data_IF_336991239858
#
_entry.id   IF_336991239858
#
_cell.length_a   1.000
_cell.length_b   1.000
_cell.length_c   1.000
_cell.angle_alpha   90.00
_cell.angle_beta   90.00
_cell.angle_gamma   90.00
#
_symmetry.space_group_name_H-M   'P 1'
#
loop_
_entity.id
_entity.type
_entity.pdbx_description
1 polymer ?
#
# COMPACT_ATOMS: atom_id res chain seq x y z
N UNK A 1 19.52 -4.03 1.13
CA UNK A 1 18.71 -2.54 0.68
C UNK A 1 19.34 -2.62 -1.11
N UNK A 2 18.11 -2.69 -2.00
CA UNK A 2 18.68 -2.46 -3.19
C UNK A 2 18.88 -1.29 -3.67
N UNK A 3 20.70 -1.30 -4.41
CA UNK A 3 21.00 -0.23 -4.78
C UNK A 3 20.22 -0.36 -5.66
N UNK A 4 19.64 -0.01 -6.38
CA UNK A 4 18.77 0.48 -8.15
C UNK A 4 19.60 1.98 -7.83
N UNK A 5 20.65 1.50 -8.68
CA UNK A 5 21.68 1.90 -9.25
C UNK A 5 20.54 3.04 -9.97
N UNK A 6 20.86 4.48 -10.42
CA UNK A 6 20.24 5.16 -11.03
C UNK A 6 20.28 4.42 -12.34
N UNK A 7 19.33 4.69 -12.58
CA UNK A 7 19.18 4.26 -14.90
C UNK A 7 18.92 2.70 -14.81
N UNK A 8 19.09 1.51 -14.09
CA UNK A 8 18.91 0.35 -13.63
C UNK A 8 17.59 -0.10 -13.22
N UNK A 9 16.41 -0.17 -13.90
CA UNK A 9 14.98 -0.51 -14.01
C UNK A 9 15.26 -1.70 -13.80
N UNK A 10 14.92 -2.74 -12.76
CA UNK A 10 14.10 -3.92 -13.25
C UNK A 10 13.46 -4.25 -14.25
N UNK A 11 14.17 -5.47 -15.30
CA UNK A 11 13.75 -5.75 -16.80
C UNK A 11 12.15 -5.78 -16.96
N UNK A 12 11.76 -7.16 -15.72
CA UNK A 12 10.36 -7.48 -15.77
C UNK A 12 9.47 -6.26 -15.21
N UNK A 13 10.21 -4.69 -14.98
CA UNK A 13 8.49 -3.83 -15.11
C UNK A 13 8.15 -2.86 -15.80
N UNK A 14 9.42 -3.71 -17.25
CA UNK A 14 9.05 -2.68 -18.47
C UNK A 14 7.84 -3.61 -19.19
N UNK A 15 7.26 -4.59 -18.81
CA UNK A 15 6.21 -5.35 -19.28
C UNK A 15 5.23 -5.50 -18.31
N UNK A 16 5.17 -4.70 -17.25
CA UNK A 16 4.33 -4.15 -15.96
C UNK A 16 2.85 -3.66 -16.39
N UNK A 17 1.61 -4.28 -15.90
CA UNK A 17 0.53 -3.04 -16.44
C UNK A 17 0.01 -2.93 -14.90
N UNK A 18 -1.68 -2.72 -15.35
CA UNK A 18 -2.73 -2.15 -14.50
C UNK A 18 -3.55 -3.54 -14.26
N UNK A 19 -3.74 -3.86 -12.88
CA UNK A 19 -4.59 -4.97 -12.96
C UNK A 19 -5.93 -4.88 -13.21
N UNK A 20 -6.84 -5.97 -14.14
CA UNK A 20 -8.27 -5.96 -14.12
C UNK A 20 -8.70 -6.37 -12.90
N UNK A 21 -9.64 -6.35 -13.54
CA UNK A 21 -11.30 -6.80 -12.36
C UNK A 21 -11.10 -8.61 -12.08
N UNK A 22 -10.56 -9.25 -12.98
CA UNK A 22 -10.22 -10.71 -13.02
C UNK A 22 -8.97 -11.11 -12.13
N UNK A 23 -7.84 -10.07 -12.18
CA UNK A 23 -7.05 -10.43 -10.93
C UNK A 23 -7.24 -9.72 -9.67
N UNK A 24 -7.99 -9.12 -10.02
CA UNK A 24 -8.53 -8.42 -8.41
C UNK A 24 -9.60 -9.44 -7.84
N UNK A 25 -10.19 -10.44 -8.46
CA UNK A 25 -11.01 -11.07 -8.07
C UNK A 25 -10.50 -12.59 -7.47
N UNK A 26 -9.15 -13.08 -8.74
CA UNK A 26 -8.61 -14.02 -7.81
C UNK A 26 -7.87 -13.88 -6.92
N UNK A 27 -7.21 -12.79 -6.76
CA UNK A 27 -6.63 -12.72 -5.30
C UNK A 27 -7.97 -12.39 -4.32
N UNK A 28 -9.30 -11.99 -4.45
CA UNK A 28 -9.73 -12.16 -3.44
C UNK A 28 -10.24 -13.44 -2.93
N UNK A 29 -10.60 -14.04 -4.26
CA UNK A 29 -10.73 -15.86 -3.72
C UNK A 29 -9.56 -16.49 -2.98
N UNK A 30 -8.68 -16.10 -3.82
CA UNK A 30 -7.39 -16.79 -2.85
C UNK A 30 -7.24 -16.38 -1.13
N UNK A 31 -7.52 -15.16 -0.97
CA UNK A 31 -7.29 -14.47 0.47
C UNK A 31 -8.40 -15.10 1.54
N UNK A 32 -9.52 -15.30 0.71
CA UNK A 32 -10.75 -15.38 1.54
C UNK A 32 -10.34 -16.89 1.62
N UNK A 33 -10.00 -18.30 0.96
CA UNK A 33 -9.79 -19.26 1.31
C UNK A 33 -8.56 -19.13 2.24
N UNK A 34 -7.71 -18.21 2.69
CA UNK A 34 -7.42 -18.32 3.48
C UNK A 34 -7.32 -17.49 5.34
N UNK A 35 -8.60 -18.00 5.80
CA UNK A 35 -8.69 -17.65 7.04
C UNK A 35 -7.60 -17.77 8.11
N UNK A 36 -7.20 -16.72 9.02
CA UNK A 36 -6.39 -17.04 10.25
C UNK A 36 -6.91 -17.71 11.31
N UNK A 37 -6.41 -17.87 12.30
CA UNK A 37 -6.59 -18.69 13.63
C UNK A 37 -8.17 -18.19 14.38
N UNK A 38 -8.39 -16.90 13.56
CA UNK A 38 -9.55 -16.41 14.59
C UNK A 38 -10.73 -16.13 13.43
N UNK A 39 -10.70 -17.13 12.49
CA UNK A 39 -11.78 -17.23 11.30
C UNK A 39 -12.44 -15.73 10.50
N UNK A 40 -10.77 -14.89 10.29
CA UNK A 40 -10.66 -13.94 9.67
C UNK A 40 -9.79 -14.05 8.39
N UNK A 41 -10.07 -13.73 7.05
CA UNK A 41 -9.25 -14.52 6.41
C UNK A 41 -8.24 -13.42 6.28
N UNK A 42 -7.05 -13.84 5.07
CA UNK A 42 -6.43 -12.82 4.89
C UNK A 42 -6.61 -11.63 3.99
N UNK A 43 -5.71 -10.39 4.18
CA UNK A 43 -6.07 -9.18 3.74
C UNK A 43 -4.84 -8.84 3.16
N UNK A 44 -5.22 -8.40 2.44
CA UNK A 44 -4.45 -7.57 0.59
C UNK A 44 -4.37 -5.88 1.27
N UNK A 45 -3.64 -5.11 1.61
CA UNK A 45 -3.02 -3.22 1.53
C UNK A 45 -3.18 -2.93 0.55
N UNK A 46 -3.07 -3.05 -0.77
CA UNK A 46 -2.89 -1.99 -1.54
C UNK A 46 -2.51 -1.16 -1.52
N UNK A 47 -1.52 0.10 -1.35
CA UNK A 47 -1.26 1.20 -1.31
C UNK A 47 -1.37 1.75 -2.79
N UNK A 48 -2.46 2.72 -2.74
CA UNK A 48 -2.91 3.29 -4.25
C UNK A 48 -2.55 4.45 -4.71
N UNK A 49 -1.99 4.92 -6.10
CA UNK A 49 -2.06 6.49 -6.42
C UNK A 49 -2.76 6.66 -7.04
N UNK A 50 -3.30 7.89 -6.66
CA UNK A 50 -4.54 8.21 -6.90
C UNK A 50 -4.75 9.29 -8.25
N UNK A 51 -3.70 9.63 -9.00
CA UNK A 51 -3.21 10.71 -9.85
C UNK A 51 -2.85 10.12 -10.90
N UNK A 52 -2.85 10.44 -12.27
CA UNK A 52 -1.97 10.04 -13.48
C UNK A 52 -2.61 11.12 -14.46
N UNK A 53 -1.53 11.54 -15.20
CA UNK A 53 -1.49 12.44 -16.24
C UNK A 53 -1.20 11.80 -17.64
N UNK A 54 -2.15 12.15 -18.74
CA UNK A 54 -1.94 11.75 -19.71
C UNK A 54 -1.56 13.00 -21.25
N UNK A 55 -1.30 12.39 -21.97
CA UNK A 55 -0.70 13.17 -23.11
C UNK A 55 -1.60 12.80 -24.39
N UNK A 56 -3.02 13.16 -24.09
CA UNK A 56 -3.56 12.85 -25.49
C UNK A 56 -4.17 14.09 -26.51
N UNK A 57 -4.80 13.69 -26.98
CA UNK A 57 -5.43 14.47 -28.61
C UNK A 57 -6.36 15.03 -27.87
N UNK A 58 -6.78 16.59 -28.43
CA UNK A 58 -7.83 17.65 -28.02
C UNK A 58 -9.03 16.61 -28.12
N UNK A 59 -8.96 16.15 -29.54
CA UNK A 59 -10.37 16.12 -30.06
C UNK A 59 -9.92 15.38 -31.01
N UNK A 60 -10.98 13.66 -31.42
CA UNK A 60 -10.02 12.81 -31.97
C UNK A 60 -9.95 13.45 -33.53
N UNK A 61 -10.37 14.32 -33.84
CA UNK A 61 -9.94 15.08 -35.04
C UNK A 61 -8.78 16.23 -35.13
N UNK A 62 -8.31 16.27 -34.12
CA UNK A 62 -7.09 17.72 -33.56
C UNK A 62 -5.85 16.61 -33.35
N UNK A 63 -4.65 16.91 -34.07
CA UNK A 63 -3.51 16.36 -33.77
C UNK A 63 -2.90 17.31 -32.48
N UNK A 64 -3.34 18.17 -32.19
CA UNK A 64 -3.06 19.17 -30.75
C UNK A 64 -3.20 18.56 -29.27
N UNK A 65 -2.31 18.33 -28.85
CA UNK A 65 -2.13 17.33 -27.37
C UNK A 65 -1.69 18.21 -26.48
N UNK A 66 -2.80 17.98 -25.60
CA UNK A 66 -3.25 18.70 -23.86
C UNK A 66 -3.14 17.60 -22.93
N UNK A 67 -2.54 18.23 -21.90
CA UNK A 67 -2.22 17.35 -20.68
C UNK A 67 -3.68 17.30 -19.91
N UNK A 68 -4.11 16.18 -19.70
CA UNK A 68 -5.35 15.31 -18.83
C UNK A 68 -4.62 14.92 -17.58
N UNK A 69 -5.38 15.28 -16.52
CA UNK A 69 -5.54 14.63 -15.26
C UNK A 69 -6.54 13.27 -15.01
N UNK A 70 -6.09 12.30 -14.49
CA UNK A 70 -7.04 11.04 -14.30
C UNK A 70 -7.08 11.07 -13.20
N UNK A 71 -7.95 11.02 -12.07
CA UNK A 71 -8.26 10.72 -10.95
C UNK A 71 -9.11 9.36 -10.60
N UNK A 72 -8.82 8.20 -9.87
CA UNK A 72 -9.30 7.78 -9.77
C UNK A 72 -10.47 7.27 -9.44
N UNK A 73 -11.74 7.28 -10.18
CA UNK A 73 -11.83 6.00 -10.07
C UNK A 73 -11.61 6.42 -12.11
N UNK A 74 -11.19 7.31 -12.37
CA UNK A 74 -10.94 7.48 -14.34
C UNK A 74 -9.70 7.20 -14.28
N UNK A 75 -8.97 6.17 -15.36
CA UNK A 75 -8.13 5.96 -15.78
C UNK A 75 -7.58 6.49 -17.09
N UNK A 76 -6.34 6.85 -17.29
CA UNK A 76 -5.79 7.61 -18.54
C UNK A 76 -6.95 6.63 -19.80
N UNK A 77 -6.75 6.75 -20.57
CA UNK A 77 -7.67 5.75 -21.87
C UNK A 77 -7.17 4.75 -21.96
N UNK A 78 -5.67 4.80 -22.45
CA UNK A 78 -4.95 3.70 -22.91
C UNK A 78 -5.21 2.47 -21.58
N UNK A 79 -5.05 2.99 -19.88
CA UNK A 79 -5.02 2.05 -19.08
C UNK A 79 -6.44 1.59 -18.51
N UNK A 80 -7.88 2.09 -19.72
CA UNK A 80 -9.08 1.87 -19.34
C UNK A 80 -9.42 0.13 -18.88
N UNK A 81 -10.18 0.00 -17.76
CA UNK A 81 -10.37 -1.51 -16.87
C UNK A 81 -11.91 -1.20 -16.56
N UNK A 82 -12.60 -1.53 -17.34
CA UNK A 82 -14.37 -1.66 -16.70
C UNK A 82 -14.75 -2.21 -15.63
N UNK A 83 -13.97 -3.44 -15.41
CA UNK A 83 -14.47 -4.49 -14.36
C UNK A 83 -13.56 -4.49 -13.28
N UNK A 84 -12.60 -3.45 -13.20
CA UNK A 84 -11.49 -3.21 -11.74
C UNK A 84 -12.57 -2.67 -10.67
N UNK A 85 -13.26 -1.47 -10.61
CA UNK A 85 -13.80 -0.69 -9.31
C UNK A 85 -15.19 -1.53 -8.91
N UNK A 86 -15.77 -2.62 -10.12
CA UNK A 86 -16.48 -3.93 -9.23
C UNK A 86 -16.12 -4.66 -8.33
N UNK A 87 -14.80 -5.52 -9.26
CA UNK A 87 -14.11 -6.30 -8.26
C UNK A 87 -13.36 -5.67 -7.19
N UNK A 88 -12.78 -5.06 -6.89
CA UNK A 88 -12.28 -3.94 -5.79
C UNK A 88 -13.51 -3.44 -4.91
N UNK A 89 -14.64 -3.61 -5.31
CA UNK A 89 -15.66 -3.03 -4.13
C UNK A 89 -16.09 -4.30 -3.20
N UNK A 90 -16.44 -5.72 -4.29
CA UNK A 90 -16.16 -6.87 -3.79
C UNK A 90 -15.28 -7.25 -3.35
N UNK A 91 -14.01 -6.93 -3.32
CA UNK A 91 -12.82 -7.68 -2.21
C UNK A 91 -12.80 -6.73 -1.20
N UNK A 92 -13.09 -5.62 -1.21
CA UNK A 92 -13.62 -4.73 0.16
C UNK A 92 -14.94 -5.37 1.09
N UNK A 93 -15.62 -5.39 0.69
CA UNK A 93 -17.03 -6.17 0.77
C UNK A 93 -16.52 -7.64 2.03
N UNK A 94 -15.97 -8.42 0.92
CA UNK A 94 -15.79 -9.65 1.53
C UNK A 94 -14.70 -9.66 2.49
N UNK A 95 -13.96 -8.50 2.75
CA UNK A 95 -13.29 -8.22 3.72
C UNK A 95 -11.80 -8.58 3.71
N UNK A 96 -11.04 -8.64 2.57
CA UNK A 96 -10.07 -9.44 2.25
C UNK A 96 -9.31 -8.07 1.34
N UNK A 97 -9.70 -7.24 1.18
CA UNK A 97 -9.17 -6.41 0.71
C UNK A 97 -9.38 -4.97 1.57
N UNK A 98 -8.01 -3.98 1.89
CA UNK A 98 -8.13 -3.17 2.50
C UNK A 98 -7.14 -1.87 1.95
N UNK A 99 -7.43 -1.23 1.32
CA UNK A 99 -6.61 0.26 0.45
C UNK A 99 -6.06 1.03 0.93
N UNK A 100 -5.25 1.65 1.34
CA UNK A 100 -4.37 2.82 1.70
C UNK A 100 -3.52 3.67 1.10
N UNK A 101 -3.00 4.67 1.56
CA UNK A 101 -2.76 5.76 0.55
C UNK A 101 -1.56 5.39 -0.40
N UNK A 102 -1.05 5.54 -0.99
CA UNK A 102 0.66 5.47 -1.70
C UNK A 102 0.95 6.86 -2.34
N UNK A 103 0.05 8.45 -2.65
CA UNK A 103 0.45 9.37 -3.23
C UNK A 103 -0.83 9.81 -3.89
N UNK A 104 -0.73 11.24 -4.24
CA UNK A 104 -1.46 11.32 -5.48
C UNK A 104 -0.99 11.27 -6.83
N UNK A 105 0.58 11.47 -6.88
CA UNK A 105 1.35 10.84 -7.90
C UNK A 105 2.55 9.60 -7.86
N UNK A 106 3.01 9.17 -8.47
CA UNK A 106 4.49 8.45 -8.45
C UNK A 106 5.24 9.36 -8.89
N UNK A 107 5.11 10.30 -9.43
CA UNK A 107 6.62 11.36 -9.96
C UNK A 107 5.82 12.70 -9.84
N UNK A 108 6.79 13.42 -10.14
CA UNK A 108 6.68 15.22 -10.09
C UNK A 108 5.66 15.10 -11.58
N UNK A 109 4.62 15.60 -11.13
CA UNK A 109 3.79 16.07 -12.40
C UNK A 109 4.25 17.10 -13.42
N UNK A 110 5.19 18.19 -12.86
CA UNK A 110 5.67 19.43 -13.56
C UNK A 110 6.99 19.02 -14.42
N UNK A 111 8.06 18.37 -13.79
CA UNK A 111 9.13 17.42 -14.10
C UNK A 111 8.56 16.79 -15.32
N UNK A 112 7.46 16.14 -15.34
CA UNK A 112 6.97 15.06 -16.81
C UNK A 112 6.52 16.13 -17.32
N UNK A 113 6.17 17.38 -17.18
CA UNK A 113 5.46 18.16 -18.36
C UNK A 113 7.07 18.72 -19.14
N UNK A 114 7.73 19.59 -18.33
CA UNK A 114 8.81 19.79 -18.88
C UNK A 114 9.97 19.24 -19.91
N UNK A 115 10.61 17.19 -18.90
CA UNK A 115 11.01 16.05 -20.05
C UNK A 115 10.27 16.37 -21.36
N UNK A 116 8.62 16.53 -21.49
CA UNK A 116 8.44 15.89 -22.95
C UNK A 116 8.31 17.28 -23.61
N UNK A 117 8.62 18.09 -22.70
CA UNK A 117 8.20 19.49 -24.01
C UNK A 117 9.43 19.73 -24.09
N UNK A 118 10.63 19.18 -24.09
CA UNK A 118 12.37 19.37 -23.83
C UNK A 118 12.83 18.07 -25.00
N UNK A 119 12.03 16.66 -24.87
CA UNK A 119 12.55 16.22 -25.56
C UNK A 119 11.73 14.91 -26.81
N UNK A 120 12.05 15.04 -27.85
CA UNK A 120 11.19 14.01 -28.49
C UNK A 120 10.74 12.32 -28.68
N UNK A 121 11.60 12.01 -28.14
CA UNK A 121 11.44 10.66 -27.23
C UNK A 121 10.58 10.56 -26.22
N UNK A 122 10.63 11.61 -25.59
CA UNK A 122 9.51 11.52 -24.10
C UNK A 122 8.25 12.20 -24.58
N UNK A 123 7.92 12.72 -25.96
CA UNK A 123 6.83 12.94 -26.63
C UNK A 123 6.58 11.55 -27.07
N UNK A 124 6.68 10.76 -27.80
CA UNK A 124 6.49 9.86 -28.69
C UNK A 124 6.09 8.48 -27.67
N UNK A 125 6.96 8.73 -26.08
CA UNK A 125 6.48 7.23 -25.17
C UNK A 125 5.40 8.17 -24.62
N UNK A 126 5.26 9.65 -24.32
CA UNK A 126 4.26 10.51 -23.81
C UNK A 126 2.29 9.88 -24.61
N UNK A 127 2.71 10.02 -26.04
CA UNK A 127 1.78 9.85 -26.82
C UNK A 127 1.38 8.40 -26.80
N UNK A 128 1.89 7.47 -26.53
CA UNK A 128 1.81 6.47 -25.92
C UNK A 128 1.35 5.88 -24.62
N UNK A 129 1.19 6.62 -23.89
CA UNK A 129 1.21 6.97 -22.09
C UNK A 129 2.29 6.29 -21.52
N UNK A 130 3.04 5.91 -22.17
CA UNK A 130 4.16 5.85 -21.45
C UNK A 130 5.12 6.90 -20.33
N UNK A 131 5.59 6.36 -19.40
CA UNK A 131 6.86 7.48 -18.66
C UNK A 131 8.15 7.03 -18.97
N UNK A 132 8.99 8.18 -19.71
CA UNK A 132 10.27 7.92 -19.74
C UNK A 132 11.32 8.71 -18.57
N UNK A 133 11.90 7.77 -17.99
CA UNK A 133 12.49 7.96 -16.63
C UNK A 133 13.87 8.11 -17.12
N UNK A 134 14.64 9.53 -17.57
CA UNK A 134 15.89 9.32 -18.10
C UNK A 134 16.49 10.11 -16.97
N UNK A 135 16.12 10.30 -15.80
CA UNK A 135 16.69 10.75 -14.24
C UNK A 135 15.88 10.10 -12.86
N UNK A 136 15.30 8.83 -13.33
CA UNK A 136 14.03 8.46 -12.27
C UNK A 136 14.54 8.44 -11.06
N UNK A 137 15.50 8.20 -10.69
CA UNK A 137 16.31 8.52 -9.34
C UNK A 137 15.87 10.07 -8.73
N UNK A 138 15.20 10.92 -9.48
CA UNK A 138 15.41 12.55 -9.10
C UNK A 138 13.61 13.11 -8.91
N UNK A 139 12.82 12.27 -9.96
CA UNK A 139 11.53 13.11 -10.40
C UNK A 139 10.50 11.92 -9.27
N UNK A 140 10.52 12.54 -7.92
CA UNK A 140 9.96 12.13 -7.14
C UNK A 140 8.70 13.02 -6.46
N UNK A 141 7.07 12.68 -6.26
CA UNK A 141 6.41 12.76 -5.97
C UNK A 141 6.54 14.25 -4.95
N UNK A 142 7.31 13.64 -3.57
CA UNK A 142 7.94 14.30 -3.07
C UNK A 142 9.01 14.83 -2.62
N UNK A 143 9.76 15.00 -3.77
CA UNK A 143 11.26 15.79 -4.30
C UNK A 143 11.33 17.29 -2.97
N UNK A 144 12.51 17.41 -2.83
CA UNK A 144 12.70 18.83 -1.89
C UNK A 144 12.62 20.15 -2.37
N UNK A 145 12.79 20.18 -3.77
CA UNK A 145 12.58 21.50 -4.19
C UNK A 145 10.61 21.83 -5.01
N UNK A 146 10.08 21.16 -4.01
CA UNK A 146 8.39 21.32 -4.39
C UNK A 146 8.11 21.65 -3.54
N UNK A 147 7.18 22.67 -3.79
CA UNK A 147 6.31 23.69 -2.98
C UNK A 147 6.22 22.83 -1.99
N UNK A 148 5.63 23.30 -1.22
CA UNK A 148 4.88 22.89 -0.03
C UNK A 148 3.34 22.89 0.32
N UNK A 149 3.08 24.09 -0.22
CA UNK A 149 1.43 24.34 -0.61
C UNK A 149 1.06 23.73 -1.17
N UNK A 150 1.78 23.29 -2.51
CA UNK A 150 1.36 22.42 -4.18
C UNK A 150 0.86 20.99 -3.33
N UNK A 151 2.32 20.62 -2.11
CA UNK A 151 1.92 18.98 -1.63
C UNK A 151 1.17 19.02 -0.77
N UNK A 152 0.76 19.39 -0.29
CA UNK A 152 -0.62 19.91 1.05
C UNK A 152 -1.71 19.57 -0.11
N UNK A 153 -2.01 20.72 -0.81
CA UNK A 153 -3.16 20.52 -2.06
C UNK A 153 -3.56 19.03 -2.32
N UNK A 154 -2.50 18.68 -3.10
CA UNK A 154 -2.43 17.49 -4.00
C UNK A 154 -2.37 16.49 -2.62
N UNK A 155 -2.06 15.98 -1.64
CA UNK A 155 -2.41 15.23 -0.31
C UNK A 155 -3.70 15.65 -0.72
N UNK A 156 -4.72 16.76 -0.09
CA UNK A 156 -5.61 16.80 0.03
C UNK A 156 -6.86 16.10 -0.83
N UNK A 157 -6.33 17.01 -2.13
CA UNK A 157 -7.23 16.23 -3.19
C UNK A 157 -6.81 15.04 -3.33
N UNK A 158 -5.79 13.98 -3.24
CA UNK A 158 -5.49 12.71 -3.22
C UNK A 158 -6.68 12.02 -2.05
N UNK A 159 -6.56 12.62 -0.50
CA UNK A 159 -6.77 12.20 0.12
C UNK A 159 -8.50 12.29 -0.44
N UNK A 160 -8.74 12.84 -0.73
CA UNK A 160 -10.59 13.25 -1.19
C UNK A 160 -11.03 12.37 -2.04
N UNK A 161 -10.37 12.06 -3.14
CA UNK A 161 -10.26 11.45 -4.07
C UNK A 161 -10.43 9.95 -3.37
N UNK A 162 -9.65 9.34 -2.51
CA UNK A 162 -9.21 8.22 -1.88
C UNK A 162 -10.72 7.76 -1.14
N UNK A 163 -11.51 8.85 -0.47
CA UNK A 163 -11.91 8.88 0.40
C UNK A 163 -13.62 9.00 -0.30
N UNK A 164 -13.76 9.08 -1.55
CA UNK A 164 -14.86 9.09 -2.54
C UNK A 164 -15.04 7.59 -3.10
N UNK A 165 -14.00 6.88 -3.42
CA UNK A 165 -13.58 5.66 -3.91
C UNK A 165 -13.79 4.77 -2.73
N UNK A 166 -13.31 4.75 -2.24
CA UNK A 166 -13.26 3.58 -1.13
C UNK A 166 -13.91 3.92 0.16
N UNK A 167 -14.82 4.72 0.32
CA UNK A 167 -16.10 4.75 1.37
C UNK A 167 -15.39 5.40 2.69
N UNK A 168 -13.95 5.86 2.81
CA UNK A 168 -13.25 5.64 3.60
C UNK A 168 -12.05 6.91 4.07
N UNK A 169 -11.68 7.55 4.82
CA UNK A 169 -10.27 8.19 4.65
C UNK A 169 -9.03 7.40 4.77
N UNK A 170 -8.25 7.52 3.84
CA UNK A 170 -7.03 6.61 4.35
C UNK A 170 -6.38 6.42 6.03
N UNK A 171 -6.02 5.36 6.43
CA UNK A 171 -5.14 5.42 7.82
C UNK A 171 -3.82 5.57 7.54
N UNK A 172 -3.02 4.70 7.15
CA UNK A 172 -1.68 4.49 6.58
C UNK A 172 -1.28 5.32 5.26
N UNK A 173 -0.10 5.45 5.56
CA UNK A 173 0.76 5.45 4.02
C UNK A 173 2.21 5.65 3.52
N UNK A 174 2.12 4.58 2.55
CA UNK A 174 3.36 4.60 1.80
C UNK A 174 4.17 5.47 1.65
N UNK A 175 5.34 6.25 1.33
CA UNK A 175 5.69 7.21 0.44
C UNK A 175 5.74 6.65 -1.14
N UNK A 176 6.03 7.19 -2.20
CA UNK A 176 6.29 6.80 -3.14
C UNK A 176 7.73 6.89 -3.12
N UNK A 177 8.42 5.71 -3.90
CA UNK A 177 9.71 5.38 -4.02
C UNK A 177 10.49 5.06 -2.51
N UNK A 178 9.49 5.31 -1.63
CA UNK A 178 10.10 5.31 0.00
C UNK A 178 10.73 6.57 0.42
N UNK A 179 10.90 7.82 -0.52
CA UNK A 179 11.41 8.63 -0.32
C UNK A 179 10.33 10.00 0.38
N UNK A 180 11.00 10.08 1.42
CA UNK A 180 10.52 11.66 2.10
C UNK A 180 10.74 11.86 3.15
N UNK A 181 10.59 13.21 3.99
CA UNK A 181 11.58 13.80 5.27
C UNK A 181 10.18 14.23 6.71
N UNK A 182 10.97 15.39 7.23
CA UNK A 182 9.97 15.32 8.93
C UNK A 182 9.00 16.16 7.91
N UNK A 183 9.62 17.28 7.23
CA UNK A 183 8.35 18.31 6.80
C UNK A 183 6.88 17.01 5.90
N UNK A 184 7.34 16.09 5.32
CA UNK A 184 5.88 15.84 4.95
C UNK A 184 5.49 14.04 6.16
N UNK A 185 6.34 14.14 6.72
CA UNK A 185 5.82 13.14 7.80
C UNK A 185 4.61 14.40 8.59
N UNK A 186 5.24 15.39 8.99
CA UNK A 186 4.20 16.23 9.61
C UNK A 186 2.89 16.77 8.93
N UNK A 187 2.77 16.93 7.83
CA UNK A 187 2.03 17.18 6.23
C UNK A 187 0.93 15.92 6.62
N UNK A 188 1.36 15.24 6.15
CA UNK A 188 0.79 13.44 6.33
C UNK A 188 0.11 13.54 7.98
N UNK A 189 0.52 13.84 9.47
CA UNK A 189 -0.03 13.73 10.39
C UNK A 189 -1.34 14.87 10.73
N UNK A 190 -1.13 15.94 10.25
CA UNK A 190 -1.74 17.04 10.22
C UNK A 190 -3.47 16.78 9.77
N UNK A 191 -2.94 15.87 8.48
CA UNK A 191 -4.19 15.46 7.73
C UNK A 191 -4.68 14.35 8.07
N UNK A 192 -4.44 13.76 9.35
CA UNK A 192 -4.48 12.48 10.01
C UNK A 192 -4.08 11.88 9.51
N UNK A 193 -3.29 11.47 8.82
CA UNK A 193 -2.08 9.91 8.15
C UNK A 193 -1.28 9.93 10.08
N UNK A 194 -1.86 8.55 10.73
CA UNK A 194 -0.74 8.67 12.03
C UNK A 194 0.14 7.45 11.55
N UNK A 195 -0.22 6.57 10.39
CA UNK A 195 0.73 5.49 9.87
C UNK A 195 1.29 5.20 9.05
N UNK A 196 2.80 5.22 9.08
CA UNK A 196 3.01 5.27 7.74
C UNK A 196 4.30 3.98 7.70
N UNK A 197 3.80 3.35 6.81
CA UNK A 197 4.93 2.25 5.98
C UNK A 197 6.11 2.27 5.64
N UNK A 198 7.16 1.08 5.68
CA UNK A 198 8.41 1.05 5.29
C UNK A 198 9.16 1.46 5.50
N UNK A 199 9.13 2.30 7.36
CA UNK A 199 9.87 3.21 7.82
C UNK A 199 11.67 2.84 7.40
N UNK A 200 11.74 1.56 7.49
CA UNK A 200 13.08 0.73 7.25
C UNK A 200 13.58 1.23 6.01
N UNK A 201 12.90 1.48 5.09
CA UNK A 201 13.33 1.51 3.72
C UNK A 201 13.36 2.88 2.85
N UNK A 202 12.97 3.83 3.98
CA UNK A 202 13.19 5.05 4.15
C UNK A 202 14.22 5.67 3.10
N UNK A 203 14.46 6.75 1.64
CA UNK A 203 15.52 6.88 1.11
C UNK A 203 15.40 8.43 1.83
N UNK A 204 16.77 8.86 1.65
CA UNK A 204 17.16 10.30 2.23
C UNK A 204 16.66 11.49 0.65
N UNK A 205 16.30 12.06 0.55
CA UNK A 205 15.63 13.00 -0.40
C UNK A 205 17.15 13.74 -0.72
N UNK A 206 18.00 14.01 0.44
CA UNK A 206 19.34 14.93 -0.13
C UNK A 206 20.58 14.37 -0.90
N UNK A 207 20.31 13.09 -0.29
CA UNK A 207 21.59 12.42 -0.70
C UNK A 207 21.30 10.88 -1.53
N UNK A 208 22.35 11.32 -2.56
CA UNK A 208 22.40 10.49 -4.02
C UNK A 208 23.48 9.10 -3.42
N UNK A 209 24.38 9.43 -2.56
CA UNK A 209 24.82 9.00 -2.04
C UNK A 209 25.33 8.64 -0.29
N UNK A 210 25.09 7.23 0.25
CA UNK A 210 24.54 7.39 1.41
C UNK A 210 26.17 6.37 2.02
N UNK A 211 26.94 7.19 3.02
CA UNK A 211 27.91 6.71 3.80
C UNK A 211 27.44 6.16 4.91
N UNK A 212 28.80 4.66 5.51
CA UNK A 212 28.27 4.13 6.64
C UNK A 212 27.67 4.92 7.61
N UNK A 213 28.42 5.79 8.06
CA UNK A 213 27.78 7.10 8.82
C UNK A 213 26.62 7.51 8.74
N UNK A 214 26.06 7.56 7.32
CA UNK A 214 24.47 7.77 7.51
C UNK A 214 23.88 6.67 7.59
N UNK A 215 24.26 5.79 7.01
CA UNK A 215 23.59 4.27 7.71
C UNK A 215 23.32 4.30 9.17
N UNK A 216 24.34 4.53 10.19
CA UNK A 216 24.35 4.31 11.39
C UNK A 216 23.71 5.02 12.17
N UNK A 217 23.34 6.60 11.52
CA UNK A 217 22.70 7.68 12.06
C UNK A 217 21.66 7.42 11.62
N UNK A 218 20.83 6.59 10.54
CA UNK A 218 19.83 6.23 10.27
C UNK A 218 19.63 5.31 11.04
N UNK A 219 19.59 4.27 11.64
CA UNK A 219 19.40 3.68 12.88
C UNK A 219 19.01 4.25 14.03
N UNK A 220 19.99 5.13 14.80
CA UNK A 220 20.08 5.77 16.04
C UNK A 220 19.07 6.85 15.89
N UNK A 221 18.82 7.26 14.84
CA UNK A 221 17.19 8.49 14.59
C UNK A 221 16.16 7.75 14.43
N UNK A 222 16.11 6.40 14.04
CA UNK A 222 14.97 5.56 13.54
C UNK A 222 14.20 4.82 14.74
N UNK A 223 15.28 4.73 15.54
CA UNK A 223 15.24 4.31 16.91
C UNK A 223 15.23 5.65 18.07
N UNK A 224 15.04 6.91 17.75
CA UNK A 224 14.87 8.06 18.78
C UNK A 224 13.51 8.05 18.34
N UNK A 225 13.31 7.77 16.81
CA UNK A 225 11.98 8.24 16.77
C UNK A 225 10.98 7.39 17.48
N UNK A 226 11.26 6.20 17.16
CA UNK A 226 10.24 4.99 17.96
C UNK A 226 9.97 5.53 19.54
N UNK A 227 10.65 5.98 19.80
CA UNK A 227 10.98 6.11 21.32
C UNK A 227 10.03 7.51 21.51
N UNK A 228 10.21 8.72 20.62
CA UNK A 228 9.65 10.11 20.82
C UNK A 228 8.41 11.05 19.72
N UNK A 229 8.29 9.94 18.99
CA UNK A 229 6.95 10.49 18.41
C UNK A 229 5.86 9.43 18.23
N UNK A 230 5.14 9.23 19.74
CA UNK A 230 4.00 8.42 19.91
C UNK A 230 2.81 8.82 19.37
N UNK A 231 2.89 10.00 18.70
CA UNK A 231 1.27 9.88 17.75
C UNK A 231 1.49 9.30 16.34
N UNK A 232 2.72 9.05 15.96
CA UNK A 232 2.93 8.12 14.28
C UNK A 232 3.04 6.75 15.12
N UNK A 233 2.55 5.42 14.64
CA UNK A 233 2.97 4.11 14.22
C UNK A 233 4.04 3.90 13.36
N UNK A 234 5.31 3.42 13.23
CA UNK A 234 6.31 3.39 12.16
C UNK A 234 6.17 1.60 11.77
N UNK A 235 5.97 1.40 10.93
CA UNK A 235 5.72 -0.25 10.39
C UNK A 235 6.90 -0.33 9.34
N UNK A 236 7.44 -1.70 9.21
CA UNK A 236 8.29 -2.15 8.18
C UNK A 236 7.97 -3.26 7.64
N UNK A 237 8.24 -3.18 6.32
CA UNK A 237 8.22 -4.47 5.38
C UNK A 237 9.08 -5.50 5.71
N UNK A 238 9.07 -6.17 7.00
CA UNK A 238 10.43 -7.22 7.13
C UNK A 238 10.38 -8.25 6.64
N UNK A 239 9.27 -8.69 5.69
CA UNK A 239 8.64 -9.80 5.11
C UNK A 239 8.68 -9.62 3.56
N UNK A 240 9.39 -10.11 2.31
CA UNK A 240 9.68 -9.49 1.23
C UNK A 240 9.08 -11.03 0.21
N UNK A 241 8.09 -11.12 -0.17
CA UNK A 241 7.53 -11.88 -1.73
C UNK A 241 7.59 -10.90 -2.99
N UNK A 242 8.64 -11.11 -3.74
CA UNK A 242 8.83 -10.21 -4.77
C UNK A 242 9.41 -11.13 -5.96
N UNK A 243 8.77 -12.06 -6.58
CA UNK A 243 9.17 -13.31 -7.58
C UNK A 243 9.61 -12.70 -8.52
N UNK A 244 9.08 -12.01 -9.36
CA UNK A 244 8.98 -10.71 -10.40
C UNK A 244 10.43 -10.12 -9.91
N UNK A 245 10.82 -9.68 -8.94
CA UNK A 245 12.44 -9.16 -8.60
C UNK A 245 13.43 -10.26 -8.36
N UNK A 246 13.26 -11.63 -7.81
CA UNK A 246 14.06 -12.32 -7.34
C UNK A 246 14.80 -12.77 -8.24
N UNK A 247 15.89 -12.73 -7.85
CA UNK A 247 17.40 -13.34 -8.49
C UNK A 247 17.39 -14.76 -9.30
N UNK A 248 16.47 -15.72 -7.62
CA UNK A 248 15.97 -16.71 -7.85
C UNK A 248 14.49 -17.03 -7.82
N UNK A 249 13.56 -16.83 -8.54
CA UNK A 249 12.09 -17.15 -8.15
C UNK A 249 11.39 -18.26 -7.77
N UNK A 250 12.40 -19.31 -7.66
CA UNK A 250 11.68 -20.41 -7.28
C UNK A 250 12.03 -20.40 -5.52
N UNK A 251 13.13 -19.35 -5.09
CA UNK A 251 13.21 -19.49 -3.61
C UNK A 251 12.37 -18.74 -2.95
N UNK A 252 12.30 -17.62 -3.41
CA UNK A 252 11.69 -16.40 -2.79
C UNK A 252 10.41 -16.35 -1.63
N UNK A 253 9.42 -17.53 -2.34
CA UNK A 253 8.41 -17.75 -1.50
C UNK A 253 9.11 -18.08 0.16
N UNK A 254 9.91 -19.48 0.42
CA UNK A 254 10.62 -19.98 1.03
C UNK A 254 11.30 -18.72 1.98
N UNK A 255 12.36 -17.83 1.45
CA UNK A 255 12.62 -16.66 2.06
C UNK A 255 12.23 -16.27 2.55
N UNK A 256 10.66 -15.59 2.31
CA UNK A 256 9.43 -14.93 3.04
C UNK A 256 9.22 -15.62 3.94
N UNK A 257 8.54 -16.90 4.27
CA UNK A 257 8.60 -17.65 4.96
C UNK A 257 9.50 -18.08 6.51
N UNK A 258 10.46 -18.07 6.04
CA UNK A 258 11.24 -17.46 6.99
C UNK A 258 11.66 -16.51 7.45
N UNK A 259 11.68 -15.38 6.49
CA UNK A 259 12.08 -13.73 7.24
C UNK A 259 10.28 -13.66 8.37
N UNK A 260 8.79 -13.90 7.96
CA UNK A 260 7.95 -14.08 8.96
C UNK A 260 8.47 -14.91 10.66
N UNK A 261 8.27 -16.37 9.97
CA UNK A 261 9.27 -17.00 11.20
C UNK A 261 9.89 -16.17 12.12
N UNK A 262 11.15 -15.40 11.43
CA UNK A 262 11.69 -14.51 12.17
C UNK A 262 11.29 -13.64 12.92
N UNK A 263 10.56 -12.69 11.99
CA UNK A 263 9.51 -11.93 12.80
C UNK A 263 8.68 -12.21 13.78
N UNK A 264 7.90 -13.35 14.10
CA UNK A 264 7.31 -13.95 14.91
C UNK A 264 8.23 -14.42 15.97
N UNK A 265 9.59 -14.92 15.98
CA UNK A 265 10.77 -15.23 17.19
C UNK A 265 11.16 -13.89 17.89
N UNK A 266 10.99 -12.64 17.03
CA UNK A 266 11.48 -11.76 17.15
C UNK A 266 10.42 -11.06 17.98
N UNK A 267 9.04 -11.56 18.42
CA UNK A 267 7.79 -10.93 19.07
C UNK A 267 7.23 -9.45 17.97
N UNK A 268 7.89 -9.46 16.63
CA UNK A 268 7.42 -8.67 15.62
C UNK A 268 6.24 -8.95 14.98
N UNK A 269 5.18 -7.80 14.28
CA UNK A 269 4.46 -8.51 13.14
C UNK A 269 5.45 -8.79 12.26
N UNK A 270 4.94 -10.19 11.18
CA UNK A 270 4.96 -9.73 9.90
C UNK A 270 4.44 -9.09 9.08
N UNK A 271 4.97 -8.26 7.95
CA UNK A 271 4.95 -7.23 7.30
C UNK A 271 5.17 -7.71 5.84
N UNK A 272 4.21 -8.74 5.55
CA UNK A 272 4.84 -8.92 3.63
C UNK A 272 4.33 -8.30 2.73
N UNK A 273 5.74 -7.92 2.28
CA UNK A 273 5.49 -6.71 1.13
C UNK A 273 5.57 -7.84 -0.08
N UNK A 274 4.89 -7.26 -1.51
CA UNK A 274 4.79 -7.75 -2.99
C UNK A 274 4.61 -6.30 -3.64
N UNK A 275 4.81 -6.54 -4.75
CA UNK A 275 4.46 -5.53 -5.70
C UNK A 275 3.28 -6.19 -6.88
N UNK A 276 2.46 -5.34 -7.44
CA UNK A 276 1.06 -5.61 -8.59
C UNK A 276 2.18 -6.27 -9.64
N UNK A 277 3.38 -6.18 -10.05
CA UNK A 277 3.77 -6.69 -11.21
C UNK A 277 4.04 -8.54 -10.96
N UNK A 278 4.09 -8.90 -9.66
CA UNK A 278 4.06 -10.28 -9.58
C UNK A 278 2.23 -10.88 -9.89
N UNK A 279 1.40 -9.83 -10.20
CA UNK A 279 -0.10 -10.65 -10.30
C UNK A 279 -1.06 -9.94 -11.98
N UNK A 280 -0.72 -8.95 -12.03
CA UNK A 280 -1.16 -8.18 -13.13
C UNK A 280 0.67 -7.48 -13.96
N UNK A 281 1.02 -8.66 -15.20
CA UNK A 281 2.23 -8.37 -16.29
C UNK A 281 1.46 -9.28 -17.60
N UNK A 282 2.56 -8.15 -18.79
CA UNK A 282 1.90 -8.75 -20.33
C UNK A 282 2.60 -10.54 -20.13
N UNK A 283 3.63 -10.95 -19.40
CA UNK A 283 3.79 -12.12 -19.63
C UNK A 283 3.14 -12.98 -18.61
N UNK A 284 2.81 -14.42 -18.92
CA UNK A 284 1.38 -14.84 -18.12
C UNK A 284 2.67 -15.58 -16.91
N UNK A 285 3.76 -15.98 -17.44
CA UNK A 285 4.63 -17.08 -16.67
C UNK A 285 4.76 -16.09 -15.41
N UNK A 286 5.41 -14.94 -15.86
CA UNK A 286 5.41 -13.74 -14.39
C UNK A 286 4.44 -13.92 -13.47
N UNK A 287 3.02 -13.68 -14.09
CA UNK A 287 1.92 -13.98 -13.38
C UNK A 287 1.53 -15.23 -12.31
N UNK A 288 1.97 -16.53 -13.23
CA UNK A 288 1.85 -17.70 -13.08
C UNK A 288 2.56 -18.04 -11.64
N UNK A 289 3.82 -17.36 -11.45
CA UNK A 289 4.93 -17.53 -10.48
C UNK A 289 4.66 -17.24 -9.55
N UNK A 290 3.83 -15.44 -9.55
CA UNK A 290 3.63 -14.45 -8.40
C UNK A 290 2.48 -15.39 -7.75
N UNK A 291 1.62 -15.64 -8.43
CA UNK A 291 0.19 -16.51 -7.47
C UNK A 291 0.67 -17.52 -7.06
N UNK A 292 1.72 -18.69 -7.87
CA UNK A 292 2.10 -19.61 -7.28
C UNK A 292 2.74 -19.74 -5.68
N UNK A 293 3.68 -18.52 -5.48
CA UNK A 293 4.47 -18.37 -4.95
C UNK A 293 3.43 -17.50 -3.04
N UNK A 294 2.52 -16.93 -3.66
CA UNK A 294 1.31 -16.51 -2.58
C UNK A 294 0.88 -17.72 -2.15
N UNK A 295 0.28 -18.49 -3.07
CA UNK A 295 -0.64 -19.66 -2.48
C UNK A 295 0.41 -20.15 -1.54
N UNK A 296 2.03 -20.52 -2.48
CA UNK A 296 2.61 -21.43 -1.14
C UNK A 296 3.06 -20.82 0.09
N UNK A 297 3.28 -19.31 0.16
CA UNK A 297 3.22 -19.03 1.52
C UNK A 297 1.95 -18.72 2.36
N UNK A 298 0.91 -18.46 1.66
CA UNK A 298 -0.82 -18.92 2.65
C UNK A 298 -0.78 -20.25 2.99
N UNK A 299 -0.42 -21.18 2.80
CA UNK A 299 -0.64 -22.61 2.37
C UNK A 299 0.19 -22.79 3.61
N UNK A 300 1.22 -22.69 3.41
CA UNK A 300 2.29 -23.29 4.54
C UNK A 300 2.47 -22.15 5.88
N UNK A 301 1.67 -21.42 5.98
CA UNK A 301 1.74 -20.45 7.60
C UNK A 301 0.24 -20.81 7.69
N UNK A 302 -0.87 -21.23 6.87
CA UNK A 302 -2.13 -22.08 7.58
C UNK A 302 -2.15 -22.91 7.95
N UNK A 303 -1.33 -23.81 7.86
CA UNK A 303 -0.83 -24.79 8.01
C UNK A 303 -0.10 -25.64 9.23
N UNK A 304 0.58 -24.82 9.54
CA UNK A 304 1.17 -24.97 10.97
C UNK A 304 0.29 -25.06 12.30
N UNK A 305 -0.32 -25.69 12.91
CA UNK A 305 -1.29 -25.50 14.28
C UNK A 305 -0.42 -24.75 15.27
N UNK A 306 0.59 -24.89 15.48
CA UNK A 306 1.50 -24.35 16.16
C UNK A 306 1.44 -22.85 16.48
N UNK A 307 1.82 -22.04 14.82
CA UNK A 307 1.70 -20.94 14.28
C UNK A 307 1.29 -20.25 13.22
N UNK A 308 -0.29 -20.31 13.26
CA UNK A 308 -1.23 -20.38 12.78
C UNK A 308 -1.48 -18.68 12.54
N UNK A 309 -1.35 -17.79 11.63
CA UNK A 309 -1.43 -16.34 12.01
C UNK A 309 -2.99 -15.68 12.11
N UNK A 310 -2.46 -15.12 12.99
CA UNK A 310 -3.54 -13.40 12.75
C UNK A 310 -3.72 -12.85 11.56
N UNK A 311 -4.36 -12.38 10.31
CA UNK A 311 -4.38 -11.63 9.58
C UNK A 311 -4.85 -10.37 10.03
N UNK A 312 -3.88 -9.15 9.55
CA UNK A 312 -4.66 -7.83 10.48
C UNK A 312 -3.79 -6.76 9.49
N UNK A 313 -4.71 -5.60 9.45
CA UNK A 313 -3.87 -4.24 8.56
C UNK A 313 -3.26 -3.97 9.38
N UNK A 314 -2.63 -2.20 9.06
CA UNK A 314 -1.87 -1.94 9.25
C UNK A 314 -2.06 -1.35 10.39
N UNK A 315 -3.63 -1.15 10.39
CA UNK A 315 -5.01 -0.17 11.67
C UNK A 315 -4.70 -0.68 12.66
N UNK A 316 -5.18 -2.29 12.57
CA UNK A 316 -5.64 -3.41 13.36
C UNK A 316 -4.26 -3.35 14.14
N UNK A 317 -2.82 -3.57 13.57
CA UNK A 317 -1.70 -3.51 14.22
C UNK A 317 -1.34 -2.20 15.06
N UNK A 318 -1.30 -1.10 14.69
CA UNK A 318 -0.98 0.07 15.15
C UNK A 318 -1.73 0.13 16.26
N UNK A 319 -2.96 -0.19 15.93
CA UNK A 319 -4.00 -0.26 17.42
C UNK A 319 -3.49 -0.87 18.41
N UNK A 320 -3.07 -2.45 18.01
CA UNK A 320 -2.42 -3.30 19.64
C UNK A 320 -1.58 -2.93 20.08
N UNK A 321 -0.26 -2.80 19.12
CA UNK A 321 0.90 -1.46 19.60
C UNK A 321 0.80 -1.10 20.36
N UNK A 322 -0.10 0.11 19.98
CA UNK A 322 -0.62 1.12 21.50
C UNK A 322 -1.68 1.00 22.42
N UNK A 323 -2.77 -0.26 22.45
CA UNK A 323 -3.45 -0.59 23.69
C UNK A 323 -3.52 -1.95 23.51
N UNK A 324 -2.90 -3.22 22.72
CA UNK A 324 -3.32 -4.36 22.44
C UNK A 324 -4.45 -4.53 22.48
N UNK A 325 -5.64 -4.02 21.96
CA UNK A 325 -6.60 -4.20 21.48
C UNK A 325 -7.16 -3.35 19.85
N UNK A 326 -7.72 -3.71 19.01
CA UNK A 326 -8.05 -3.35 17.64
C UNK A 326 -9.59 -3.53 17.83
N UNK A 327 -10.23 -2.63 16.82
CA UNK A 327 -11.36 -2.87 15.79
C UNK A 327 -11.33 -2.30 14.36
N UNK A 328 -11.58 -3.13 14.01
CA UNK A 328 -11.69 -3.13 12.41
C UNK A 328 -12.92 -3.35 11.47
N UNK A 329 -13.36 -2.75 11.01
CA UNK A 329 -14.40 -3.56 9.46
C UNK A 329 -13.79 -4.42 8.65
N UNK A 330 -14.51 -5.52 8.67
CA UNK A 330 -14.62 -6.12 7.49
C UNK A 330 -15.62 -6.70 7.06
N UNK A 331 -15.76 -6.07 5.52
CA UNK A 331 -17.21 -5.94 5.12
C UNK A 331 -18.33 -5.79 5.91
N UNK A 332 -19.02 -6.53 6.04
CA UNK A 332 -20.68 -6.32 6.86
C UNK A 332 -20.21 -6.67 8.56
N UNK A 333 -18.72 -7.01 9.17
CA UNK A 333 -18.21 -7.59 9.93
C UNK A 333 -17.54 -6.40 10.91
N UNK A 334 -17.89 -6.26 12.19
CA UNK A 334 -16.97 -5.76 13.04
C UNK A 334 -15.97 -6.55 13.91
N UNK A 335 -14.89 -6.79 13.13
CA UNK A 335 -13.64 -7.69 14.12
C UNK A 335 -12.96 -6.61 15.27
N UNK A 336 -13.25 -7.34 16.47
CA UNK A 336 -12.46 -6.84 18.05
C UNK A 336 -11.85 -7.59 18.13
N UNK A 337 -10.50 -7.14 18.76
CA UNK A 337 -9.45 -8.03 19.29
C UNK A 337 -8.97 -7.45 20.55
N UNK A 338 -8.90 -8.73 21.65
CA UNK A 338 -7.64 -8.09 22.50
C UNK A 338 -6.79 -9.00 22.79
N UNK A 339 -5.35 -8.58 22.52
CA UNK A 339 -4.76 -9.83 22.09
C UNK A 339 -3.72 -9.87 23.73
N UNK A 340 -3.61 -9.20 24.28
CA UNK A 340 -3.47 -8.47 25.88
C UNK A 340 -3.99 -10.18 26.82
N UNK A 341 -2.99 -10.25 28.59
CA UNK A 341 -3.49 -11.35 28.91
C UNK A 341 -4.48 -10.82 30.55
N UNK A 342 -5.09 -9.60 29.68
CA UNK A 342 -6.03 -9.12 31.29
C UNK A 342 -7.35 -8.38 29.57
N UNK A 343 -8.75 -7.91 30.68
CA UNK A 343 -9.76 -7.78 30.49
C UNK A 343 -9.02 -6.73 29.50
N UNK A 344 -9.97 -6.12 28.52
CA UNK A 344 -9.72 -4.55 27.98
C UNK A 344 -11.01 -4.04 27.53
N UNK A 345 -11.10 -2.84 27.74
CA UNK A 345 -12.32 -2.04 26.88
C UNK A 345 -12.28 -1.41 25.52
N UNK A 346 -12.88 -2.11 24.43
CA UNK A 346 -12.95 -1.55 23.85
C UNK A 346 -14.21 -0.55 22.88
N UNK A 347 -13.66 0.87 22.37
CA UNK A 347 -14.80 1.59 22.30
C UNK A 347 -14.84 1.18 20.75
N UNK A 348 -16.72 0.82 20.17
CA UNK A 348 -17.39 1.10 19.35
C UNK A 348 -17.34 2.75 18.63
N UNK A 349 -17.45 2.94 17.61
CA UNK A 349 -17.86 3.68 16.78
C UNK A 349 -19.60 4.02 17.04
N UNK A 350 -19.68 5.26 17.53
CA UNK A 350 -21.18 5.71 17.48
C UNK A 350 -21.86 5.15 15.92
N UNK A 351 -22.94 4.67 16.06
CA UNK A 351 -23.42 4.84 14.44
C UNK A 351 -25.23 5.49 14.75
N UNK A 352 -25.42 5.91 13.77
CA UNK A 352 -26.73 6.77 13.59
C UNK A 352 -27.08 7.71 14.72
N UNK A 353 -26.37 8.53 15.54
CA UNK A 353 -26.92 8.97 16.72
C UNK A 353 -27.06 8.83 17.92
N UNK A 354 -26.97 6.71 17.98
CA UNK A 354 -26.50 6.61 19.16
C UNK A 354 -25.22 6.86 19.88
N UNK A 355 -25.15 6.60 21.25
CA UNK A 355 -24.26 7.13 22.01
C UNK A 355 -22.75 5.71 21.71
N UNK A 356 -22.04 6.45 21.68
CA UNK A 356 -20.63 5.06 22.02
C UNK A 356 -21.04 3.81 22.89
N UNK A 357 -20.93 2.77 22.48
CA UNK A 357 -20.95 1.61 22.89
C UNK A 357 -19.57 2.02 23.60
N UNK A 358 -19.63 0.16 24.57
CA UNK A 358 -17.95 0.19 25.14
C UNK A 358 -18.10 -1.60 25.11
N UNK A 359 -17.45 -2.48 24.66
CA UNK A 359 -17.44 -3.78 24.29
C UNK A 359 -16.40 -4.50 25.37
N UNK A 360 -16.10 -4.87 26.63
CA UNK A 360 -15.35 -5.59 27.35
C UNK A 360 -14.85 -7.02 26.94
N UNK A 361 -13.58 -7.26 26.47
CA UNK A 361 -13.28 -8.21 25.88
C UNK A 361 -12.08 -9.22 26.59
N UNK A 362 -12.53 -10.02 26.62
CA UNK A 362 -11.69 -11.41 27.63
C UNK A 362 -10.32 -11.74 26.67
N UNK A 363 -8.76 -11.57 27.79
CA UNK A 363 -7.97 -11.60 27.65
C UNK A 363 -7.79 -12.62 25.98
N UNK A 364 -6.78 -12.32 24.84
CA UNK A 364 -6.65 -13.32 23.85
C UNK A 364 -7.75 -13.79 23.56
N UNK A 365 -8.68 -12.94 22.79
CA UNK A 365 -9.80 -13.16 22.35
C UNK A 365 -10.36 -11.92 21.49
N UNK A 366 -10.61 -12.82 20.06
CA UNK A 366 -11.38 -11.87 19.03
C UNK A 366 -12.85 -12.38 18.81
N UNK A 367 -13.92 -10.85 18.85
CA UNK A 367 -14.72 -11.49 18.59
C UNK A 367 -15.16 -10.15 17.00
N UNK A 368 -16.30 -11.40 16.60
CA UNK A 368 -16.48 -10.92 15.15
C UNK A 368 -18.05 -10.73 15.73
N UNK A 369 -18.23 -9.00 14.96
CA UNK A 369 -20.05 -8.83 15.23
C UNK A 369 -20.45 -8.24 13.87
N UNK A 370 -21.41 -9.28 13.47
CA UNK A 370 -22.22 -8.91 12.59
C UNK A 370 -23.12 -7.64 12.52
N UNK A 371 -22.80 -6.84 11.39
CA UNK A 371 -23.55 -5.53 11.20
C UNK A 371 -25.02 -5.90 10.52
N UNK A 372 -25.85 -5.35 11.28
CA UNK A 372 -27.16 -5.57 10.60
C UNK A 372 -27.03 -4.66 9.20
N UNK A 373 -27.70 -5.26 7.96
CA UNK A 373 -27.88 -5.05 6.79
C UNK A 373 -27.78 -3.90 6.72
N UNK A 374 -26.89 -2.36 6.49
CA UNK A 374 -27.18 -1.20 5.58
C UNK A 374 -27.89 -1.90 4.59
N UNK A 375 -28.73 -1.91 3.80
CA UNK A 375 -29.85 -1.75 2.21
C UNK A 375 -28.62 -0.75 1.74
N UNK A 376 -28.12 -1.31 1.12
CA UNK A 376 -27.34 -0.52 0.31
C UNK A 376 -28.18 0.37 -0.87
N UNK A 377 -28.19 1.66 -0.52
CA UNK A 377 -29.14 2.63 -1.74
C UNK A 377 -27.80 2.55 -2.52
#
# INVERSE_FOLDING_TARGET
IEAICPGEFPPVYLYSTLEDGATVARLADLLSAHPGRDGVPAVFQPNYIMGSLSYAASTPDNTDRIWRRAILPSLPEKYGRDDLWPAVRQAIAAGVWWPEYHGMWHYDPEDRRTTVAGNGEAQDAARLGLLIFPDGARSYELALDRDPEELIAELREGMGAFAKLFGRAPQSVAAPDYAWDRLRERMWLREGLRIIQAKREQRSLSKLEVTIWDRIWKVCERSWRYLTEKEIVYLNRNCRLEGAQAEDSSRHASTCIESVQRAWRSGEPAIVGTHRVNYAHFDPETVDVGFAALVHVLDQLGGDPEHEPIYLTDVETAQLLRSGTSLRSSGQRLVLRNLTHSRRPVRLPATDGRSMGIVWLSPRTTHIIDLPYAAAD
#
